data_IF_752994563303
#
_entry.id   IF_752994563303
#
_cell.length_a   1.000
_cell.length_b   1.000
_cell.length_c   1.000
_cell.angle_alpha   90.00
_cell.angle_beta   90.00
_cell.angle_gamma   90.00
#
_symmetry.space_group_name_H-M   'P 1'
#
loop_
_entity.id
_entity.type
_entity.pdbx_description
1 polymer ?
#
# COMPACT_ATOMS: atom_id res chain seq x y z
N UNK A 1 1.67 -3.11 -13.76
CA UNK A 1 2.45 -2.21 -12.88
C UNK A 1 3.59 -3.16 -11.78
N UNK A 2 2.90 -3.62 -11.20
CA UNK A 2 3.96 -4.54 -10.11
C UNK A 2 5.23 -4.88 -10.61
N UNK A 3 4.73 -5.71 -11.82
CA UNK A 3 6.03 -6.51 -12.79
C UNK A 3 7.02 -5.20 -13.21
N UNK A 4 6.95 -4.48 -12.84
CA UNK A 4 7.52 -2.88 -14.15
C UNK A 4 8.41 -2.34 -12.80
N UNK A 5 7.72 -2.09 -11.55
CA UNK A 5 8.38 -1.20 -10.23
C UNK A 5 8.81 -2.43 -9.28
N UNK A 6 8.64 -3.55 -9.10
CA UNK A 6 8.81 -4.26 -7.87
C UNK A 6 9.30 -5.32 -8.00
N UNK A 7 8.85 -6.07 -9.22
CA UNK A 7 9.60 -7.80 -9.35
C UNK A 7 8.17 -8.82 -10.04
N UNK A 8 8.65 -9.40 -9.16
CA UNK A 8 7.65 -10.61 -9.43
C UNK A 8 6.18 -10.63 -8.56
N UNK A 9 5.23 -11.25 -8.97
CA UNK A 9 3.80 -11.29 -7.96
C UNK A 9 4.56 -12.40 -6.35
N UNK A 10 5.38 -13.49 -6.95
CA UNK A 10 5.65 -14.26 -5.84
C UNK A 10 6.62 -13.50 -4.56
N UNK A 11 7.69 -12.41 -5.15
CA UNK A 11 8.44 -11.68 -4.49
C UNK A 11 7.65 -11.02 -3.50
N UNK A 12 6.72 -10.64 -4.05
CA UNK A 12 5.52 -9.48 -3.58
C UNK A 12 5.26 -10.06 -2.37
N UNK A 13 4.06 -11.38 -2.62
CA UNK A 13 3.53 -12.48 -1.72
C UNK A 13 4.54 -12.44 -0.55
N UNK A 14 5.88 -12.98 -0.92
CA UNK A 14 6.57 -13.31 -0.04
C UNK A 14 7.46 -12.01 1.07
N UNK A 15 7.62 -10.97 0.55
CA UNK A 15 7.70 -9.57 1.16
C UNK A 15 6.52 -9.31 2.14
N UNK A 16 4.88 -9.10 1.87
CA UNK A 16 3.92 -9.62 2.53
C UNK A 16 3.72 -9.92 3.74
N UNK A 17 4.23 -11.93 3.77
CA UNK A 17 3.90 -12.85 4.40
C UNK A 17 3.73 -12.24 5.91
N UNK A 18 4.69 -11.56 6.05
CA UNK A 18 5.18 -10.65 7.43
C UNK A 18 5.17 -9.21 7.35
N UNK A 19 4.62 -8.28 8.29
CA UNK A 19 4.47 -7.20 8.08
C UNK A 19 4.58 -6.73 9.74
N UNK A 20 5.40 -5.30 10.26
CA UNK A 20 5.27 -4.94 11.00
C UNK A 20 4.28 -3.86 11.35
N UNK A 21 4.16 -3.63 12.44
CA UNK A 21 3.22 -2.46 12.85
C UNK A 21 4.66 -0.88 12.74
N UNK A 22 4.49 0.16 12.24
CA UNK A 22 4.92 1.05 12.12
C UNK A 22 4.55 2.52 13.13
N UNK A 23 4.48 2.03 14.13
CA UNK A 23 4.76 3.45 14.75
C UNK A 23 5.10 4.41 14.73
N UNK A 24 4.63 5.29 13.77
CA UNK A 24 4.57 6.86 13.35
C UNK A 24 4.45 7.71 14.72
N UNK A 25 5.26 8.23 14.99
CA UNK A 25 5.36 9.34 16.27
C UNK A 25 4.89 11.00 16.25
N UNK A 26 4.83 11.00 14.31
CA UNK A 26 4.59 12.33 13.90
C UNK A 26 3.17 12.00 13.16
N UNK A 27 2.03 12.91 13.30
CA UNK A 27 0.88 12.65 12.54
C UNK A 27 -0.67 12.63 13.14
N UNK A 28 -1.22 13.63 12.38
CA UNK A 28 -3.01 13.83 12.97
C UNK A 28 -3.97 12.48 13.04
N UNK A 29 -3.77 12.29 12.22
CA UNK A 29 -4.13 10.70 12.15
C UNK A 29 -4.31 9.44 12.62
N UNK A 30 -5.20 9.32 13.04
CA UNK A 30 -5.35 7.64 14.01
C UNK A 30 -4.80 6.32 13.05
N UNK A 31 -4.51 6.61 11.75
CA UNK A 31 -4.66 5.50 10.93
C UNK A 31 -3.16 4.57 10.94
N UNK A 32 -3.72 3.68 11.19
CA UNK A 32 -2.25 2.69 11.56
C UNK A 32 -1.15 2.69 9.90
N UNK A 33 0.05 2.59 10.32
CA UNK A 33 0.78 2.35 9.00
C UNK A 33 1.83 1.07 9.40
N UNK A 34 1.69 0.20 8.72
CA UNK A 34 2.39 -1.24 8.03
C UNK A 34 3.44 -0.98 7.23
N UNK A 35 4.56 -2.01 7.73
CA UNK A 35 5.82 -2.11 6.70
C UNK A 35 5.81 -3.79 6.25
N UNK A 36 6.06 -3.77 4.97
CA UNK A 36 6.92 -5.29 4.86
C UNK A 36 7.92 -5.92 5.70
N UNK A 37 8.20 -7.13 5.80
CA UNK A 37 9.25 -7.64 6.96
C UNK A 37 10.77 -7.26 6.35
N UNK A 38 10.98 -7.37 5.00
CA UNK A 38 12.29 -6.78 4.46
C UNK A 38 11.87 -5.12 3.56
N UNK A 39 11.21 -4.35 4.50
CA UNK A 39 10.99 -2.81 4.37
C UNK A 39 10.42 -2.28 2.96
N UNK A 40 10.64 -3.44 1.48
CA UNK A 40 10.37 -2.82 0.81
C UNK A 40 9.33 -1.97 0.25
N UNK A 41 7.81 -2.29 0.93
CA UNK A 41 6.06 -1.84 0.95
C UNK A 41 5.71 -1.01 2.34
N UNK A 42 5.09 0.13 2.00
CA UNK A 42 4.43 0.44 3.20
C UNK A 42 2.76 0.32 2.81
N UNK A 43 2.11 -0.03 4.30
CA UNK A 43 0.58 -0.55 3.75
C UNK A 43 0.25 0.78 5.08
N UNK A 44 -0.96 1.27 4.23
CA UNK A 44 -1.44 2.43 4.96
C UNK A 44 -2.94 2.55 4.84
N UNK A 45 -3.47 1.81 6.07
CA UNK A 45 -5.05 1.69 6.12
C UNK A 45 -5.79 3.99 5.94
N UNK A 46 -6.70 3.52 4.91
CA UNK A 46 -7.30 4.71 4.60
C UNK A 46 -9.04 4.64 4.97
N UNK A 47 -9.77 5.38 5.02
CA UNK A 47 -10.31 5.84 5.41
C UNK A 47 -11.66 5.53 3.80
N UNK A 48 -13.00 4.60 3.98
CA UNK A 48 -13.37 4.57 2.63
C UNK A 48 -13.75 5.35 1.46
N UNK A 49 -14.18 6.20 2.27
CA UNK A 49 -13.88 7.90 1.15
C UNK A 49 -12.39 7.78 0.50
N UNK A 50 -11.26 8.01 0.76
CA UNK A 50 -10.13 7.90 0.30
C UNK A 50 -9.86 6.77 -0.25
N UNK A 51 -10.34 5.49 0.11
CA UNK A 51 -10.32 4.09 -0.55
C UNK A 51 -11.11 4.46 -2.23
N UNK A 52 -12.59 4.48 -2.13
CA UNK A 52 -13.32 5.26 -3.37
C UNK A 52 -12.86 5.90 -3.87
N UNK A 53 -12.45 7.06 -3.91
CA UNK A 53 -11.84 8.26 -4.54
C UNK A 53 -10.46 7.63 -5.43
N UNK A 54 -9.30 6.74 -4.09
CA UNK A 54 -8.27 5.83 -4.79
C UNK A 54 -8.93 5.23 -6.59
N UNK A 55 -10.13 4.22 -5.99
CA UNK A 55 -10.98 3.79 -7.03
C UNK A 55 -10.70 4.20 -8.48
N UNK A 56 -11.74 5.48 -7.83
CA UNK A 56 -12.27 6.43 -9.22
C UNK A 56 -10.99 6.59 -10.13
N UNK A 57 -9.86 7.33 -9.67
CA UNK A 57 -8.67 7.93 -10.24
C UNK A 57 -7.67 6.73 -10.75
N UNK A 58 -7.90 5.48 -10.03
CA UNK A 58 -6.63 4.54 -10.52
C UNK A 58 -6.29 4.32 -11.80
N UNK A 59 -7.51 4.72 -12.76
CA UNK A 59 -6.99 4.55 -14.67
C UNK A 59 -6.06 5.47 -14.61
N UNK A 60 -6.35 6.52 -14.39
CA UNK A 60 -5.56 7.66 -15.24
C UNK A 60 -4.43 8.00 -14.53
N UNK A 61 -4.12 7.26 -12.60
CA UNK A 61 -3.06 7.38 -12.32
C UNK A 61 -2.22 6.44 -12.62
N UNK A 62 -2.37 4.98 -13.06
CA UNK A 62 -1.43 3.97 -13.59
C UNK A 62 -0.93 4.30 -15.09
N UNK A 63 -2.00 4.69 -15.89
CA UNK A 63 -1.90 5.61 -17.31
C UNK A 63 -0.78 6.89 -17.37
N UNK A 64 -0.83 7.21 -16.53
CA UNK A 64 0.37 8.22 -16.23
C UNK A 64 1.84 7.55 -15.89
N UNK A 65 1.49 6.77 -14.85
CA UNK A 65 2.66 5.77 -14.39
C UNK A 65 3.25 5.08 -15.65
N UNK A 66 2.85 4.37 -16.42
CA UNK A 66 2.84 3.84 -17.34
C UNK A 66 4.03 4.55 -18.41
N UNK A 67 3.29 5.89 -18.78
CA UNK A 67 4.16 6.80 -19.59
C UNK A 67 5.05 7.08 -19.31
N UNK A 68 5.59 7.50 -17.08
CA UNK A 68 6.76 7.84 -16.77
C UNK A 68 7.53 6.46 -16.82
N UNK A 69 7.29 5.07 -17.05
CA UNK A 69 7.91 4.04 -17.18
C UNK A 69 8.58 3.99 -18.17
N UNK A 70 7.37 3.50 -19.72
CA UNK A 70 7.76 3.58 -20.96
C UNK A 70 8.70 4.69 -21.89
N UNK A 71 8.64 5.85 -21.13
CA UNK A 71 9.45 6.65 -21.99
C UNK A 71 10.27 7.63 -20.66
N UNK A 72 10.62 6.65 -19.70
CA UNK A 72 11.48 7.35 -18.95
C UNK A 72 11.88 8.43 -18.65
N UNK A 73 10.12 8.72 -18.21
CA UNK A 73 10.01 10.21 -17.44
C UNK A 73 10.52 9.79 -16.03
N UNK A 74 10.87 11.16 -15.04
CA UNK A 74 10.89 11.40 -13.74
C UNK A 74 9.68 11.72 -13.33
N UNK A 75 9.19 10.48 -12.46
CA UNK A 75 8.34 10.43 -11.61
C UNK A 75 8.36 10.76 -9.91
N UNK A 76 7.79 11.92 -9.59
CA UNK A 76 8.00 12.13 -7.72
C UNK A 76 6.81 11.47 -6.71
N UNK A 77 5.69 10.63 -7.94
CA UNK A 77 4.28 10.09 -7.60
C UNK A 77 4.97 8.50 -6.44
N UNK A 78 4.77 8.58 -5.03
CA UNK A 78 4.91 7.30 -4.97
C UNK A 78 4.10 6.35 -5.39
N UNK A 79 4.78 5.14 -6.10
CA UNK A 79 3.97 4.09 -6.63
C UNK A 79 3.06 2.67 -5.63
N UNK A 80 1.67 3.30 -5.77
CA UNK A 80 0.30 2.73 -5.32
C UNK A 80 1.02 1.35 -6.02
N UNK A 81 0.73 0.06 -5.18
CA UNK A 81 1.16 -1.39 -5.91
C UNK A 81 -0.19 -2.11 -6.07
N UNK A 82 -1.61 -2.29 -4.85
CA UNK A 82 -2.38 -2.35 -4.43
C UNK A 82 -3.04 -1.31 -3.87
N UNK A 83 -4.67 -2.09 -3.89
CA UNK A 83 -5.77 -1.61 -2.80
C UNK A 83 -6.74 -2.90 -2.30
N UNK A 84 -7.32 -2.79 -1.37
CA UNK A 84 -7.49 -3.58 -0.70
C UNK A 84 -8.56 -3.44 0.16
N UNK A 85 -9.81 -3.87 -0.07
CA UNK A 85 -10.90 -4.14 1.10
C UNK A 85 -10.82 -5.49 2.01
N UNK A 86 -10.65 -5.11 3.13
CA UNK A 86 -10.16 -6.30 3.69
C UNK A 86 -11.16 -6.60 5.55
N UNK A 87 -12.00 -7.43 5.07
CA UNK A 87 -13.11 -8.24 5.63
C UNK A 87 -12.61 -9.00 7.03
N UNK A 88 -12.57 -8.94 8.11
CA UNK A 88 -12.23 -9.94 9.56
C UNK A 88 -13.62 -10.02 10.24
N UNK A 89 -14.17 -11.24 9.86
CA UNK A 89 -14.99 -12.00 10.14
C UNK A 89 -15.47 -12.89 11.61
N UNK A 90 -15.69 -12.90 13.08
CA UNK A 90 -15.40 -13.68 13.65
C UNK A 90 -16.62 -14.68 14.02
N UNK A 91 -16.91 -15.74 13.91
CA UNK A 91 -18.09 -16.33 13.79
C UNK A 91 -18.86 -16.57 15.25
N UNK A 92 -17.56 -16.52 16.03
CA UNK A 92 -18.18 -17.02 17.74
C UNK A 92 -18.65 -15.52 18.63
N UNK A 93 -17.69 -14.17 18.07
CA UNK A 93 -18.09 -13.21 18.60
C UNK A 93 -18.18 -11.83 17.41
N UNK A 94 -19.10 -11.56 16.90
CA UNK A 94 -19.41 -10.71 15.86
C UNK A 94 -19.25 -8.88 16.35
N UNK A 95 -18.80 -8.84 17.31
CA UNK A 95 -18.56 -7.66 17.82
C UNK A 95 -16.83 -7.27 17.32
N UNK A 96 -15.87 -8.55 16.86
CA UNK A 96 -14.68 -8.44 16.78
C UNK A 96 -14.84 -8.56 15.14
N UNK A 97 -16.14 -8.40 14.53
CA UNK A 97 -16.17 -7.73 13.41
C UNK A 97 -15.02 -6.78 12.65
N UNK A 98 -13.95 -6.74 11.54
CA UNK A 98 -13.49 -5.72 11.48
C UNK A 98 -13.86 -5.46 9.93
N UNK A 99 -13.99 -4.06 8.97
CA UNK A 99 -13.30 -4.30 7.96
C UNK A 99 -12.15 -2.83 7.70
N UNK A 100 -11.54 -3.13 6.74
CA UNK A 100 -10.65 -2.18 6.86
C UNK A 100 -9.63 -1.86 5.14
N UNK A 101 -9.50 -0.79 4.82
CA UNK A 101 -9.42 -0.27 3.44
C UNK A 101 -8.02 0.17 3.38
N UNK A 102 -6.97 -0.37 2.96
CA UNK A 102 -5.44 -0.45 2.78
C UNK A 102 -4.88 0.06 1.58
N UNK A 103 -4.16 0.88 1.55
CA UNK A 103 -3.34 1.19 0.55
C UNK A 103 -1.62 0.85 0.20
N UNK A 104 -1.42 -0.25 -0.55
CA UNK A 104 -0.15 -0.25 -0.46
C UNK A 104 1.09 -0.07 -1.62
N UNK A 105 1.94 0.99 -0.99
CA UNK A 105 2.55 1.21 -1.65
C UNK A 105 4.17 1.45 -1.45
N UNK A 106 5.27 1.69 -2.78
CA UNK A 106 6.45 0.87 -2.39
C UNK A 106 6.90 2.15 -1.24
N UNK A 107 7.77 1.66 -0.06
CA UNK A 107 8.96 2.39 0.65
C UNK A 107 9.88 3.32 0.22
N UNK A 108 9.80 4.68 0.03
CA UNK A 108 10.43 5.46 -0.25
C UNK A 108 11.57 5.56 0.30
N UNK A 109 11.56 5.35 1.90
CA UNK A 109 12.75 5.36 2.63
C UNK A 109 13.95 3.87 2.51
N UNK A 110 13.27 3.27 1.88
CA UNK A 110 14.10 1.87 1.69
C UNK A 110 15.82 2.11 1.26
N UNK A 111 16.85 1.91 2.08
CA UNK A 111 17.99 1.90 1.69
C UNK A 111 18.79 3.49 2.49
N UNK A 112 18.24 4.49 3.55
CA UNK A 112 18.02 5.69 3.96
C UNK A 112 18.72 4.93 5.66
N UNK A 113 19.95 4.83 6.10
CA UNK A 113 19.81 5.02 6.98
C UNK A 113 19.74 5.38 7.92
N UNK A 114 19.24 5.45 8.79
CA UNK A 114 18.54 6.17 10.26
C UNK A 114 19.42 6.21 11.32
#
# INVERSE_FOLDING_TARGET
>A
MRRFYVGTHLDFVLSICKTKTWNSTGGKASMGFFTSHDKKFVFKAVKKDEFDMFCQFAPSYFDYLNRCFFHNHACALAKIIGAYDVKITCASDPSLNTRTYILASENLNLGLKK
#
